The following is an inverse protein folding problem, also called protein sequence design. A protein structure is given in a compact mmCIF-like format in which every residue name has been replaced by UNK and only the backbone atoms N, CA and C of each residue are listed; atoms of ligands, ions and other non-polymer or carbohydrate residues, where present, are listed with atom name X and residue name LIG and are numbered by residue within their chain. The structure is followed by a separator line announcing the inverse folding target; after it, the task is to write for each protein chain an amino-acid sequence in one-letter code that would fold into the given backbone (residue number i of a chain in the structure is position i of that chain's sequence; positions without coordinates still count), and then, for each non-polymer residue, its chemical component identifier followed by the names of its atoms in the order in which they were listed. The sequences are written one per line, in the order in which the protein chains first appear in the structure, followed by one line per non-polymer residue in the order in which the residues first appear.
data_IF_381424540790
#
_entry.id   IF_381424540790
#
_cell.length_a   1.000
_cell.length_b   1.000
_cell.length_c   1.000
_cell.angle_alpha   90.00
_cell.angle_beta   90.00
_cell.angle_gamma   90.00
#
_symmetry.space_group_name_H-M   'P 1'
#
loop_
_entity.id
_entity.type
_entity.pdbx_description
1 polymer ?
#
# COMPACT_ATOMS: atom_id res chain seq x y z
N UNK A 1 56.50 -16.21 5.89
CA UNK A 1 56.18 -17.24 7.11
C UNK A 1 54.77 -16.77 7.67
N UNK A 2 53.91 -17.44 8.05
CA UNK A 2 52.58 -16.84 9.00
C UNK A 2 52.25 -15.29 8.57
N UNK A 3 50.78 -15.65 8.06
CA UNK A 3 49.77 -15.84 8.03
C UNK A 3 48.75 -14.41 8.76
N UNK A 4 47.64 -14.33 8.89
CA UNK A 4 46.57 -13.64 9.72
C UNK A 4 46.58 -12.09 9.39
N UNK A 5 45.66 -11.89 7.99
CA UNK A 5 44.11 -10.66 8.51
C UNK A 5 43.57 -10.90 7.54
N UNK A 6 42.94 -12.09 7.64
CA UNK A 6 41.37 -12.50 7.11
C UNK A 6 40.58 -12.84 7.77
N UNK A 7 40.19 -11.72 9.13
CA UNK A 7 39.02 -12.21 10.07
C UNK A 7 38.87 -10.51 9.89
N UNK A 8 37.41 -10.16 9.40
CA UNK A 8 36.44 -9.68 9.97
C UNK A 8 35.76 -8.40 8.64
N UNK A 9 34.79 -9.49 8.47
CA UNK A 9 33.79 -8.89 7.49
C UNK A 9 32.25 -10.35 7.57
N UNK A 10 32.20 -11.18 8.88
CA UNK A 10 31.54 -11.78 8.73
C UNK A 10 30.26 -11.18 9.98
N UNK A 11 29.96 -9.58 9.82
CA UNK A 11 29.03 -8.99 10.75
C UNK A 11 27.66 -9.78 10.44
N UNK A 12 27.06 -10.64 11.34
CA UNK A 12 26.24 -11.29 11.50
C UNK A 12 24.93 -10.65 11.17
N UNK A 13 24.26 -10.90 10.21
CA UNK A 13 22.92 -10.14 10.10
C UNK A 13 22.22 -11.21 10.42
N UNK A 14 21.91 -10.66 11.79
CA UNK A 14 20.62 -10.71 12.37
C UNK A 14 19.53 -11.34 11.69
N UNK A 15 19.24 -12.25 11.78
CA UNK A 15 17.41 -12.32 11.05
C UNK A 15 17.02 -11.21 10.96
N UNK A 16 16.65 -11.11 10.22
CA UNK A 16 15.37 -9.64 10.00
C UNK A 16 13.81 -10.43 10.67
N UNK A 17 13.01 -9.53 11.61
CA UNK A 17 12.12 -10.05 12.51
C UNK A 17 10.83 -9.91 10.89
N UNK A 18 10.04 -11.00 11.56
CA UNK A 18 8.48 -10.80 10.65
C UNK A 18 8.09 -9.06 10.13
N UNK A 19 8.26 -8.58 11.15
CA UNK A 19 7.54 -7.23 10.98
C UNK A 19 8.37 -5.92 9.47
N UNK A 20 9.83 -6.09 10.54
CA UNK A 20 10.73 -5.53 9.47
C UNK A 20 10.83 -6.35 7.93
N UNK A 21 10.31 -7.35 7.85
CA UNK A 21 10.63 -7.96 6.78
C UNK A 21 9.03 -7.72 5.47
N UNK A 22 8.31 -7.62 6.63
CA UNK A 22 7.01 -6.79 6.22
C UNK A 22 7.02 -5.44 5.87
N UNK A 23 7.80 -4.58 6.51
CA UNK A 23 8.06 -2.93 5.89
C UNK A 23 8.39 -3.07 5.07
N UNK A 24 9.55 -3.89 4.68
CA UNK A 24 10.11 -3.24 3.32
C UNK A 24 9.13 -3.90 2.12
N UNK A 25 8.52 -5.24 2.20
CA UNK A 25 7.66 -5.82 1.34
C UNK A 25 6.29 -4.44 0.76
N UNK A 26 5.65 -3.89 2.12
CA UNK A 26 4.85 -2.71 2.46
C UNK A 26 5.34 -1.54 1.38
N UNK A 27 6.92 -1.19 2.01
CA UNK A 27 7.35 0.07 1.47
C UNK A 27 8.71 -0.23 0.11
N UNK A 28 7.80 -1.17 -0.86
CA UNK A 28 8.67 -1.48 -1.71
C UNK A 28 8.38 -0.34 -2.87
N UNK A 29 9.65 0.52 -3.44
CA UNK A 29 8.95 1.88 -4.38
C UNK A 29 8.50 1.22 -5.25
N UNK A 30 8.92 0.33 -6.05
CA UNK A 30 8.07 0.09 -7.48
C UNK A 30 6.60 -0.36 -7.41
N UNK A 31 6.39 -1.12 -6.28
CA UNK A 31 4.45 -1.63 -6.36
C UNK A 31 4.27 -2.10 -4.93
N UNK A 32 4.83 -1.48 -3.76
CA UNK A 32 4.65 -1.34 -2.30
C UNK A 32 3.35 -1.17 -2.11
N UNK A 33 2.92 -1.32 -1.20
CA UNK A 33 1.33 -0.97 -0.72
C UNK A 33 1.92 0.68 -0.35
N UNK A 34 2.73 0.77 0.22
CA UNK A 34 3.16 2.06 0.53
C UNK A 34 3.28 3.38 -0.65
N UNK A 35 3.23 3.04 -2.04
CA UNK A 35 2.57 4.24 -3.04
C UNK A 35 1.33 4.70 -2.97
N UNK A 36 0.23 4.03 -1.77
CA UNK A 36 -0.75 4.55 -2.29
C UNK A 36 -1.24 4.81 -0.33
N UNK A 37 -0.40 4.26 0.48
CA UNK A 37 -1.52 3.70 1.80
C UNK A 37 0.08 4.35 2.87
N UNK A 38 -0.42 5.05 3.62
CA UNK A 38 0.68 5.69 4.72
C UNK A 38 0.10 4.76 6.10
N UNK A 39 1.30 4.57 6.88
CA UNK A 39 1.31 3.82 8.05
C UNK A 39 2.32 4.24 8.70
N UNK A 40 2.51 4.56 10.08
CA UNK A 40 3.50 4.91 11.06
C UNK A 40 4.25 6.12 10.68
N UNK A 41 3.48 7.41 9.35
CA UNK A 41 4.04 8.50 8.76
C UNK A 41 5.02 8.19 7.65
N UNK A 42 4.53 6.46 6.99
CA UNK A 42 5.99 6.14 6.19
C UNK A 42 4.73 5.93 5.08
N UNK A 43 5.00 6.40 3.72
CA UNK A 43 4.63 5.92 2.77
C UNK A 43 3.67 7.18 2.52
N UNK A 44 2.69 7.19 1.24
CA UNK A 44 1.63 8.02 1.02
C UNK A 44 0.49 7.98 1.35
N UNK A 45 -0.18 8.94 1.53
CA UNK A 45 -1.66 9.14 1.87
C UNK A 45 -2.49 9.12 1.15
N UNK A 46 -2.80 8.22 -0.28
CA UNK A 46 -3.65 8.33 -1.51
C UNK A 46 -4.71 7.34 -0.89
N UNK A 47 -4.63 6.36 -1.03
CA UNK A 47 -5.62 5.05 -0.51
C UNK A 47 -6.61 5.53 1.29
N UNK A 48 -7.34 4.43 1.53
CA UNK A 48 -7.90 4.58 2.65
C UNK A 48 -6.82 4.16 3.65
N UNK A 49 -7.06 4.74 4.98
CA UNK A 49 -6.75 4.04 5.97
C UNK A 49 -6.22 3.20 6.42
N UNK A 50 -5.46 2.35 6.64
CA UNK A 50 -5.32 0.62 6.84
C UNK A 50 -5.15 0.81 8.78
N UNK A 51 -5.10 1.71 9.33
CA UNK A 51 -5.82 1.59 10.44
C UNK A 51 -6.61 1.04 11.16
N UNK A 52 -7.56 1.52 10.66
CA UNK A 52 -9.15 0.81 10.58
C UNK A 52 -9.34 -0.74 9.91
N UNK A 53 -8.23 -1.54 9.34
CA UNK A 53 -8.25 -2.69 9.53
C UNK A 53 -7.64 -3.38 10.03
N UNK A 54 -6.28 -2.88 11.08
CA UNK A 54 -5.05 -3.43 11.61
C UNK A 54 -5.22 -4.40 12.79
N UNK A 55 -6.50 -4.34 13.11
CA UNK A 55 -7.02 -5.22 14.78
C UNK A 55 -8.32 -6.10 13.77
N UNK A 56 -8.40 -6.37 12.52
CA UNK A 56 -8.93 -7.36 12.07
C UNK A 56 -7.93 -8.77 12.48
N UNK A 57 -8.57 -9.67 12.12
CA UNK A 57 -7.51 -11.60 11.72
C UNK A 57 -7.06 -11.22 10.88
N UNK A 58 -5.76 -12.34 10.59
CA UNK A 58 -5.06 -11.97 9.51
C UNK A 58 -5.85 -12.84 8.23
N UNK A 59 -6.59 -13.72 8.42
CA UNK A 59 -7.51 -14.13 7.64
C UNK A 59 -8.40 -12.83 7.01
N UNK A 60 -8.83 -12.06 7.50
CA UNK A 60 -9.32 -10.66 7.14
C UNK A 60 -8.75 -9.59 6.19
N UNK A 61 -8.03 -9.29 7.14
CA UNK A 61 -6.70 -8.75 6.48
C UNK A 61 -6.31 -9.27 5.54
N UNK A 62 -5.95 -10.58 4.97
CA UNK A 62 -5.67 -10.98 3.86
C UNK A 62 -6.99 -11.08 2.62
N UNK A 63 -7.86 -11.12 3.15
CA UNK A 63 -9.21 -10.93 2.19
C UNK A 63 -9.17 -9.48 1.77
N UNK A 64 -9.00 -8.30 2.44
CA UNK A 64 -8.97 -7.26 2.06
C UNK A 64 -7.87 -6.58 1.04
N UNK A 65 -6.78 -6.99 1.30
CA UNK A 65 -5.26 -6.94 0.25
C UNK A 65 -5.83 -7.65 -0.98
N UNK A 66 -6.29 -8.87 -0.97
CA UNK A 66 -6.99 -9.26 -2.45
C UNK A 66 -8.21 -9.00 -2.83
N UNK A 67 -8.99 -8.48 -2.06
CA UNK A 67 -9.94 -7.71 -2.48
C UNK A 67 -9.54 -6.74 -4.17
N UNK A 68 -10.12 -7.15 -5.13
CA UNK A 68 -10.41 -6.12 -6.34
C UNK A 68 -11.15 -5.30 -6.80
N UNK A 69 -12.25 -5.25 -5.77
CA UNK A 69 -13.38 -4.21 -5.79
C UNK A 69 -12.34 -3.20 -4.71
N UNK A 70 -12.36 -1.92 -5.28
CA UNK A 70 -12.62 -1.20 -4.51
C UNK A 70 -13.64 -0.12 -4.42
N UNK A 71 -14.00 -0.13 -3.30
CA UNK A 71 -15.82 0.78 -3.28
C UNK A 71 -15.74 2.17 -4.00
N UNK A 72 -14.40 2.45 -4.09
CA UNK A 72 -14.59 4.28 -3.98
C UNK A 72 -13.97 4.85 -5.05
N UNK A 73 -13.01 4.01 -5.63
CA UNK A 73 -12.48 4.83 -7.08
C UNK A 73 -13.67 5.04 -8.27
N UNK A 74 -13.30 6.20 -9.01
CA UNK A 74 -14.10 6.71 -9.65
C UNK A 74 -13.55 6.77 -11.10
N UNK A 75 -13.97 6.48 -12.51
CA UNK A 75 -13.33 7.61 -13.22
C UNK A 75 -13.53 9.09 -13.18
N UNK A 76 -12.63 10.19 -13.32
CA UNK A 76 -12.58 11.50 -13.15
C UNK A 76 -12.71 11.54 -14.91
N UNK A 77 -13.54 12.92 -15.61
CA UNK A 77 -12.86 13.32 -16.65
C UNK A 77 -12.59 14.95 -16.22
N UNK A 78 -11.67 15.39 -16.80
CA UNK A 78 -11.44 16.90 -16.76
C UNK A 78 -11.75 17.57 -17.88
N UNK A 79 -12.40 18.98 -17.95
CA UNK A 79 -13.24 20.10 -18.62
C UNK A 79 -11.69 19.73 -20.14
N UNK A 80 -10.83 19.38 -19.63
CA UNK A 80 -9.16 19.68 -20.48
C UNK A 80 -9.46 18.89 -21.78
N UNK A 81 -10.33 17.43 -20.94
CA UNK A 81 -10.29 16.44 -21.58
C UNK A 81 -9.78 14.92 -21.22
N UNK A 82 -8.80 14.91 -20.17
CA UNK A 82 -8.07 14.34 -19.30
C UNK A 82 -8.98 13.30 -18.28
N UNK A 83 -8.84 12.15 -18.66
CA UNK A 83 -9.16 11.12 -17.76
C UNK A 83 -8.93 10.10 -17.91
N UNK A 84 -8.70 10.05 -16.16
CA UNK A 84 -8.05 8.50 -15.11
C UNK A 84 -9.21 8.18 -13.81
N UNK A 85 -8.86 6.89 -13.51
CA UNK A 85 -9.11 6.48 -12.18
C UNK A 85 -8.89 7.01 -10.78
N UNK A 86 -9.39 7.40 -9.99
CA UNK A 86 -8.91 8.65 -8.86
C UNK A 86 -10.04 8.33 -7.86
N UNK A 87 -9.39 8.59 -6.94
CA UNK A 87 -10.68 8.57 -5.46
C UNK A 87 -11.25 10.07 -5.36
N UNK A 88 -12.38 10.04 -5.17
CA UNK A 88 -13.43 11.45 -4.96
C UNK A 88 -12.27 12.39 -4.14
N UNK A 89 -12.56 13.57 -4.38
CA UNK A 89 -10.82 14.68 -3.93
C UNK A 89 -12.26 14.74 -2.31
N UNK A 90 -11.10 15.12 -1.14
CA UNK A 90 -12.20 15.61 -0.15
C UNK A 90 -12.69 17.07 -0.90
N UNK A 91 -14.05 17.03 0.47
CA UNK A 91 -14.88 18.47 0.33
C UNK A 91 -13.86 19.62 0.70
N UNK A 92 -14.33 20.20 -0.23
CA UNK A 92 -13.61 21.60 -0.27
C UNK A 92 -13.21 22.55 -1.47
N UNK A 93 -13.15 23.87 -1.22
CA UNK A 93 -13.49 25.03 -2.57
C UNK A 93 -11.90 25.67 -3.31
N UNK A 94 -10.75 24.41 -2.39
CA UNK A 94 -9.04 25.01 -3.19
C UNK A 94 -9.21 23.79 -4.69
N UNK A 95 -7.92 24.11 -5.14
CA UNK A 95 -7.34 23.09 -5.81
C UNK A 95 -7.24 22.00 -4.83
N UNK A 96 -8.30 20.97 -5.59
CA UNK A 96 -8.19 19.50 -5.01
C UNK A 96 -6.88 18.71 -5.45
N UNK A 97 -6.07 18.35 -4.41
CA UNK A 97 -4.84 17.39 -5.03
C UNK A 97 -6.03 15.74 -5.37
N UNK A 98 -5.81 15.33 -6.62
CA UNK A 98 -6.35 14.18 -6.93
C UNK A 98 -5.14 13.27 -7.57
N UNK A 99 -5.73 11.76 -7.38
CA UNK A 99 -3.91 10.90 -7.90
C UNK A 99 -4.63 10.43 -9.04
N UNK A 100 -3.58 10.17 -10.42
CA UNK A 100 -4.16 9.26 -11.31
C UNK A 100 -3.72 7.70 -10.83
N UNK A 101 -4.96 6.82 -10.37
CA UNK A 101 -4.63 5.43 -10.10
C UNK A 101 -4.26 4.36 -11.76
N UNK A 102 -3.99 5.00 -12.63
CA UNK A 102 -3.79 4.32 -13.95
C UNK A 102 -2.08 3.91 -13.47
N UNK A 103 -1.47 5.05 -12.69
CA UNK A 103 0.12 4.70 -12.79
C UNK A 103 0.21 4.62 -11.31
N UNK A 104 1.67 3.52 -11.42
CA UNK A 104 2.09 2.91 -10.36
C UNK A 104 3.43 3.85 -10.23
N UNK A 105 4.23 4.11 -8.74
CA UNK A 105 3.39 5.00 -8.19
C UNK A 105 2.08 6.00 -8.81
N UNK A 106 1.05 6.39 -7.91
CA UNK A 106 0.35 7.15 -8.52
C UNK A 106 0.83 8.48 -8.54
N UNK A 107 0.25 9.44 -9.74
CA UNK A 107 0.91 10.37 -10.24
C UNK A 107 -0.20 11.83 -9.61
N UNK A 108 0.25 12.69 -8.72
CA UNK A 108 -0.46 13.47 -8.58
C UNK A 108 -1.00 14.80 -9.42
N UNK A 109 -2.16 15.28 -9.59
CA UNK A 109 -2.89 16.29 -10.25
C UNK A 109 -3.67 17.44 -9.18
N UNK A 110 -2.86 19.04 -9.02
CA UNK A 110 -3.64 19.52 -8.48
C UNK A 110 -4.42 20.19 -9.54
N UNK A 111 -5.79 19.98 -9.38
CA UNK A 111 -6.93 20.51 -10.17
C UNK A 111 -7.85 21.10 -9.30
N UNK A 112 -8.47 22.28 -9.83
CA UNK A 112 -9.65 23.25 -9.79
C UNK A 112 -10.78 22.45 -9.30
N UNK A 113 -11.72 22.56 -8.57
CA UNK A 113 -12.90 21.95 -8.59
C UNK A 113 -13.94 22.12 -9.66
N UNK A 114 -13.73 23.19 -9.75
CA UNK A 114 -14.08 24.03 -10.96
C UNK A 114 -13.70 23.46 -12.89
N UNK A 115 -13.16 22.55 -12.91
CA UNK A 115 -12.26 21.86 -13.67
C UNK A 115 -12.83 20.51 -14.00
N UNK A 116 -13.37 19.61 -12.82
CA UNK A 116 -13.74 18.93 -13.13
C UNK A 116 -15.07 18.58 -13.78
N UNK A 117 -15.02 18.14 -14.66
CA UNK A 117 -16.66 17.93 -15.59
C UNK A 117 -17.32 16.49 -15.15
N UNK A 118 -17.14 15.42 -14.86
CA UNK A 118 -17.81 14.60 -14.34
C UNK A 118 -16.96 13.73 -13.49
N UNK A 119 -17.78 12.78 -12.33
CA UNK A 119 -16.89 11.51 -12.21
C UNK A 119 -17.92 10.44 -12.20
N UNK A 120 -17.82 9.38 -12.77
CA UNK A 120 -18.14 8.42 -13.18
C UNK A 120 -18.15 7.00 -12.40
N UNK A 121 -18.83 6.20 -12.02
CA UNK A 121 -18.46 4.41 -11.18
C UNK A 121 -17.64 4.02 -12.09
N UNK A 122 -16.42 3.38 -11.29
CA UNK A 122 -15.70 2.45 -12.09
C UNK A 122 -15.30 1.14 -11.83
N UNK A 123 -15.77 0.43 -12.91
CA UNK A 123 -15.60 -1.26 -12.87
C UNK A 123 -14.30 -1.79 -13.61
N UNK A 124 -13.68 -1.21 -14.44
CA UNK A 124 -12.39 -1.39 -15.00
C UNK A 124 -11.07 -1.82 -14.11
N UNK A 125 -10.68 -0.53 -13.12
CA UNK A 125 -9.57 -0.36 -12.39
C UNK A 125 -9.56 -1.98 -11.18
N UNK A 126 -8.75 -2.15 -11.05
CA UNK A 126 -8.78 -3.04 -9.94
C UNK A 126 -7.08 -2.68 -8.87
N UNK A 127 -7.62 -2.88 -7.37
CA UNK A 127 -6.51 -2.52 -6.88
C UNK A 127 -5.57 -3.46 -6.59
N UNK A 128 -4.12 -3.06 -6.63
CA UNK A 128 -3.04 -3.36 -7.44
C UNK A 128 -2.37 -4.96 -7.11
N UNK A 129 -2.48 -4.56 -5.47
CA UNK A 129 -1.81 -5.83 -4.78
C UNK A 129 -2.57 -7.08 -4.82
N UNK A 130 -4.20 -7.25 -5.24
CA UNK A 130 -5.22 -8.20 -5.87
C UNK A 130 -4.38 -8.75 -7.27
N UNK A 131 -3.20 -8.02 -7.78
CA UNK A 131 -2.45 -8.89 -9.49
C UNK A 131 -1.31 -9.53 -8.97
N UNK A 132 -0.75 -9.12 -7.76
CA UNK A 132 0.11 -9.54 -7.00
C UNK A 132 0.32 -11.08 -6.67
N UNK A 133 1.06 -11.89 -6.81
CA UNK A 133 1.01 -13.20 -6.25
C UNK A 133 2.00 -13.16 -5.24
N UNK A 134 2.09 -12.85 -4.35
CA UNK A 134 2.31 -12.72 -2.75
C UNK A 134 2.74 -14.37 -2.37
N UNK A 135 3.84 -15.31 -1.57
CA UNK A 135 3.61 -16.16 -1.18
C UNK A 135 2.79 -16.11 -0.02
N UNK A 136 2.61 -16.91 0.75
CA UNK A 136 1.37 -16.89 2.21
C UNK A 136 2.97 -15.96 3.21
N UNK A 137 4.10 -16.85 2.96
CA UNK A 137 5.05 -16.23 4.25
C UNK A 137 4.62 -14.61 3.64
N UNK A 138 4.98 -14.15 2.46
CA UNK A 138 5.10 -12.57 2.26
C UNK A 138 3.94 -11.83 2.46
N UNK A 139 2.45 -12.43 2.35
CA UNK A 139 1.80 -12.09 2.58
C UNK A 139 1.16 -11.90 4.64
N UNK A 140 1.80 -13.27 5.06
CA UNK A 140 2.09 -13.18 6.56
C UNK A 140 2.79 -12.15 7.19
N UNK A 141 3.86 -11.76 6.61
CA UNK A 141 4.60 -10.93 6.81
C UNK A 141 4.41 -9.50 7.18
N UNK A 142 3.50 -9.15 5.47
CA UNK A 142 3.13 -7.70 5.24
C UNK A 142 1.58 -7.97 6.14
N UNK A 143 1.66 -8.62 6.23
CA UNK A 143 -0.31 -8.11 7.44
C UNK A 143 0.57 -8.01 9.01
N UNK A 144 1.42 -8.73 9.10
CA UNK A 144 2.02 -8.39 10.88
C UNK A 144 2.50 -7.13 10.82
N UNK A 145 3.36 -6.75 9.45
CA UNK A 145 3.29 -5.06 9.90
C UNK A 145 2.48 -4.32 9.95
N UNK A 146 1.43 -4.28 9.06
CA UNK A 146 0.11 -3.54 8.94
C UNK A 146 -0.47 -4.12 10.36
N UNK A 147 -0.73 -4.78 11.13
CA UNK A 147 -1.30 -5.04 12.40
C UNK A 147 0.02 -4.21 13.71
N UNK A 148 0.73 -4.24 13.55
CA UNK A 148 2.36 -3.50 13.85
C UNK A 148 1.94 -2.33 14.06
N UNK A 149 2.42 -1.92 12.24
CA UNK A 149 2.08 0.05 12.21
C UNK A 149 0.63 0.40 12.69
N UNK A 150 -0.07 -0.12 12.64
CA UNK A 150 -1.70 0.52 12.67
C UNK A 150 -2.34 0.72 13.68
N UNK A 151 -1.55 -1.13 14.95
CA UNK A 151 -2.15 -1.22 15.66
C UNK A 151 -1.49 -1.37 17.23
N UNK A 152 -0.10 -1.82 17.03
CA UNK A 152 1.08 -1.81 17.74
C UNK A 152 1.20 -3.62 17.74
N UNK A 153 0.23 -3.96 17.61
CA UNK A 153 0.33 -5.90 17.76
C UNK A 153 1.84 -6.45 17.21
N UNK A 154 2.43 -6.90 18.12
CA UNK A 154 3.60 -7.82 18.04
C UNK A 154 3.33 -9.35 17.93
N UNK A 155 2.32 -9.64 18.00
CA UNK A 155 2.16 -10.68 17.50
C UNK A 155 2.22 -11.48 16.71
N UNK A 156 3.20 -12.74 15.72
CA UNK A 156 3.47 -13.14 14.72
C UNK A 156 2.24 -13.69 14.10
N UNK A 157 1.99 -13.47 12.40
CA UNK A 157 0.72 -14.46 11.90
C UNK A 157 1.68 -15.51 11.50
N UNK A 158 1.40 -16.40 11.28
CA UNK A 158 1.22 -18.02 10.52
C UNK A 158 1.05 -17.76 9.08
N UNK A 159 1.68 -18.34 8.14
CA UNK A 159 1.44 -17.99 6.96
C UNK A 159 -0.01 -18.95 6.07
N UNK A 160 0.25 -19.77 7.61
CA UNK A 160 -1.44 -20.62 7.43
C UNK A 160 -2.24 -19.72 7.71
N UNK A 161 -2.60 -19.03 8.32
CA UNK A 161 -3.64 -18.18 8.63
C UNK A 161 -4.11 -16.91 8.01
N UNK A 162 -3.23 -17.12 6.73
CA UNK A 162 -3.52 -16.18 5.77
C UNK A 162 -3.93 -16.78 4.65
N UNK A 163 -4.38 -17.64 4.28
CA UNK A 163 -4.95 -18.38 3.13
C UNK A 163 -6.00 -18.14 2.52
#
# INVERSE_FOLDING_TARGET
MVIWVALLMAQSAAAQTQIERGEALFLDPALGCGTCHALKGKGTAVGPDLRGIARLSPAGIAMAIRSSVTQYVQVVTLKSGESFPTLPPPAGDQPVKIYDLSKMPPEAHDVQRADIGSMAPNSAWKHPPSTRKYTDEQMADIIAYVRYAGAGSKTPVDPADVK
#
